data_IF_714818608545
#
_entry.id   IF_714818608545
#
_cell.length_a   1.000
_cell.length_b   1.000
_cell.length_c   1.000
_cell.angle_alpha   90.00
_cell.angle_beta   90.00
_cell.angle_gamma   90.00
#
_symmetry.space_group_name_H-M   'P 1'
#
loop_
_entity.id
_entity.type
_entity.pdbx_description
1 polymer ?
#
# COMPACT_ATOMS: atom_id res chain seq x y z
N UNK A 1 15.41 -0.45 -1.02
CA UNK A 1 14.69 -0.48 0.38
C UNK A 1 13.98 -1.61 0.27
N UNK A 2 13.80 -2.67 1.59
CA UNK A 2 13.07 -4.02 1.82
C UNK A 2 11.69 -2.98 1.98
N UNK A 3 10.63 -4.37 1.19
CA UNK A 3 9.43 -3.91 1.14
C UNK A 3 8.59 -3.86 3.17
N UNK A 4 9.40 -4.89 3.43
CA UNK A 4 8.83 -4.99 5.13
C UNK A 4 9.50 -3.50 5.79
N UNK A 5 10.57 -2.73 5.94
CA UNK A 5 10.97 -1.71 6.36
C UNK A 5 10.19 -0.67 5.72
N UNK A 6 9.67 -0.38 4.37
CA UNK A 6 9.16 0.75 4.03
C UNK A 6 7.38 0.64 4.57
N UNK A 7 7.01 -0.73 4.48
CA UNK A 7 5.45 -0.60 5.14
C UNK A 7 5.73 -0.09 6.67
N UNK A 8 6.63 -0.86 7.18
CA UNK A 8 6.81 -0.33 8.49
C UNK A 8 6.83 1.31 8.88
N UNK A 9 7.91 2.02 8.22
CA UNK A 9 8.01 3.21 8.62
C UNK A 9 6.74 4.36 7.92
N UNK A 10 6.00 4.16 6.36
CA UNK A 10 4.95 4.26 6.63
C UNK A 10 3.93 4.18 7.70
N UNK A 11 3.68 2.84 8.43
CA UNK A 11 2.75 2.46 8.91
C UNK A 11 3.10 3.40 10.61
N UNK A 12 4.33 3.57 10.97
CA UNK A 12 5.06 4.38 12.18
C UNK A 12 4.57 6.02 12.02
N UNK A 13 4.85 6.40 10.77
CA UNK A 13 4.66 7.49 10.37
C UNK A 13 3.03 8.32 10.81
N UNK A 14 2.17 7.17 10.01
CA UNK A 14 0.43 7.41 9.97
C UNK A 14 -0.50 6.86 10.86
N UNK A 15 -0.10 5.74 11.38
CA UNK A 15 -1.00 5.00 12.02
C UNK A 15 -0.76 4.46 13.38
N UNK A 16 -0.24 5.31 14.32
CA UNK A 16 0.48 5.04 15.61
C UNK A 16 -0.53 4.72 16.39
N UNK A 17 -0.62 3.18 16.37
CA UNK A 17 -1.46 2.60 17.56
C UNK A 17 -0.84 2.00 18.11
N UNK A 18 -0.79 2.18 19.66
CA UNK A 18 -0.10 2.01 21.20
C UNK A 18 -0.27 0.58 21.27
N UNK A 19 -1.05 -0.59 21.08
CA UNK A 19 -1.28 -1.84 21.37
C UNK A 19 -0.69 -3.00 20.30
N UNK A 20 -0.34 -2.63 19.56
CA UNK A 20 0.27 -3.89 18.21
C UNK A 20 1.90 -3.91 17.77
N UNK A 21 2.27 -4.70 17.68
CA UNK A 21 3.62 -4.65 17.16
C UNK A 21 3.84 -4.77 15.47
N UNK A 22 3.51 -3.84 15.31
CA UNK A 22 3.24 -3.54 13.95
C UNK A 22 4.57 -3.94 13.02
N UNK A 23 5.83 -4.16 13.20
CA UNK A 23 7.03 -4.48 12.56
C UNK A 23 6.26 -6.35 12.91
N UNK A 24 6.21 -7.08 13.38
CA UNK A 24 5.53 -8.28 13.24
C UNK A 24 4.57 -8.76 12.83
N UNK A 25 3.51 -7.59 13.13
CA UNK A 25 2.29 -7.64 12.22
C UNK A 25 2.23 -7.61 10.49
N UNK A 26 3.14 -6.87 9.78
CA UNK A 26 3.25 -6.55 8.47
C UNK A 26 4.53 -7.62 8.30
N UNK A 27 4.83 -8.17 8.70
CA UNK A 27 6.09 -9.14 8.51
C UNK A 27 5.01 -10.74 8.47
N UNK A 28 3.83 -11.01 9.58
CA UNK A 28 3.29 -11.90 9.30
C UNK A 28 2.41 -11.87 7.80
N UNK A 29 1.61 -10.41 7.34
CA UNK A 29 0.78 -10.18 6.62
C UNK A 29 1.86 -10.57 5.39
N UNK A 30 3.23 -10.55 4.84
CA UNK A 30 3.93 -10.70 3.81
C UNK A 30 4.44 -12.05 3.89
N UNK A 31 4.37 -12.70 4.77
CA UNK A 31 4.80 -14.34 4.81
C UNK A 31 3.29 -14.88 4.47
N UNK A 32 2.45 -14.79 4.86
CA UNK A 32 0.86 -15.33 4.03
C UNK A 32 0.42 -14.96 3.17
N UNK A 33 1.31 -14.01 2.15
CA UNK A 33 1.07 -13.27 0.89
C UNK A 33 2.51 -13.98 -0.06
N UNK A 34 3.17 -14.71 0.33
CA UNK A 34 4.40 -15.01 0.06
C UNK A 34 5.48 -13.38 -0.49
N UNK A 35 5.34 -12.48 0.25
CA UNK A 35 5.45 -11.12 -0.57
C UNK A 35 6.83 -10.30 0.52
N UNK A 36 7.38 -11.17 1.23
CA UNK A 36 8.64 -11.57 1.83
C UNK A 36 9.63 -10.80 1.06
N UNK A 37 9.67 -11.35 -0.48
CA UNK A 37 10.75 -11.45 -1.20
C UNK A 37 9.78 -10.36 -2.10
N UNK A 38 10.60 -9.34 -2.46
CA UNK A 38 10.17 -7.73 -3.29
C UNK A 38 9.43 -8.20 -4.44
N UNK A 39 9.98 -9.56 -5.20
CA UNK A 39 9.51 -9.88 -6.87
C UNK A 39 8.39 -10.37 -6.95
N UNK A 40 7.77 -10.59 -5.40
CA UNK A 40 6.87 -11.51 -5.48
C UNK A 40 5.72 -10.50 -5.46
N UNK A 41 5.97 -8.93 -5.33
CA UNK A 41 5.04 -7.72 -5.31
C UNK A 41 4.95 -6.83 -6.66
N UNK A 42 3.76 -6.52 -6.50
CA UNK A 42 3.45 -5.72 -7.68
C UNK A 42 4.60 -4.26 -7.69
N UNK A 43 5.11 -4.05 -8.70
CA UNK A 43 6.02 -3.08 -9.20
C UNK A 43 5.29 -1.38 -8.71
N UNK A 44 4.48 -1.45 -8.91
CA UNK A 44 3.11 -0.79 -8.91
C UNK A 44 2.79 -0.16 -7.39
N UNK A 45 2.76 -1.33 -6.94
CA UNK A 45 2.41 -1.01 -4.93
C UNK A 45 3.62 -0.48 -4.36
N UNK A 46 4.99 -1.19 -4.70
CA UNK A 46 6.56 -0.36 -4.45
C UNK A 46 6.42 1.08 -4.80
N UNK A 47 6.36 1.53 -5.86
CA UNK A 47 6.27 2.94 -6.64
C UNK A 47 5.30 3.76 -5.80
N UNK A 48 4.33 3.26 -5.44
CA UNK A 48 2.85 3.94 -4.70
C UNK A 48 3.73 4.29 -3.37
N UNK A 49 4.13 3.21 -1.99
CA UNK A 49 4.59 3.08 -0.93
C UNK A 49 6.02 4.14 -1.57
N UNK A 50 6.72 3.84 -2.18
CA UNK A 50 8.04 4.91 -2.20
C UNK A 50 7.80 6.30 -2.69
N UNK A 51 6.67 6.78 -3.56
CA UNK A 51 6.15 8.21 -3.54
C UNK A 51 5.64 8.66 -1.99
N UNK A 52 4.76 8.18 -1.43
CA UNK A 52 4.29 8.20 -0.27
C UNK A 52 5.21 8.66 1.02
N UNK A 53 6.34 7.30 0.91
CA UNK A 53 7.67 7.47 2.01
C UNK A 53 8.18 8.66 1.86
N UNK A 54 8.84 8.91 0.29
CA UNK A 54 9.25 10.43 -0.20
C UNK A 54 8.49 11.60 -0.25
N UNK A 55 7.35 11.22 0.06
CA UNK A 55 6.17 12.52 -0.04
C UNK A 55 6.26 13.42 -1.14
N UNK A 56 6.43 12.60 -2.32
CA UNK A 56 6.20 12.59 -3.52
C UNK A 56 4.76 12.89 -4.43
N UNK A 57 4.09 13.80 -4.41
CA UNK A 57 2.90 13.17 -5.39
C UNK A 57 3.52 13.10 -6.74
N UNK A 58 2.30 12.13 -7.46
CA UNK A 58 3.05 11.50 -8.67
C UNK A 58 1.37 10.94 -8.96
N UNK A 59 1.65 10.42 -10.62
CA UNK A 59 0.53 9.19 -11.23
C UNK A 59 1.33 8.55 -12.26
N UNK A 60 0.95 7.04 -12.08
CA UNK A 60 1.49 6.38 -13.02
C UNK A 60 0.79 5.68 -13.31
N UNK A 61 0.57 4.81 -14.25
CA UNK A 61 -0.32 3.69 -15.05
C UNK A 61 0.48 2.26 -14.78
N UNK A 62 -0.23 0.81 -14.59
CA UNK A 62 0.18 0.16 -14.61
C UNK A 62 -0.89 -0.89 -15.15
N UNK A 63 -0.26 -1.97 -15.44
CA UNK A 63 -0.66 -3.17 -16.47
C UNK A 63 -2.07 -4.35 -15.09
N UNK A 64 -3.64 -3.69 -15.63
CA UNK A 64 -4.18 -4.80 -14.99
C UNK A 64 -4.76 -6.32 -15.15
N UNK A 65 -4.12 -7.20 -15.15
CA UNK A 65 -4.35 -9.20 -15.31
C UNK A 65 -2.73 -9.29 -15.93
N UNK A 66 -1.85 -8.39 -15.41
CA UNK A 66 -0.84 -9.57 -15.43
C UNK A 66 -0.66 -10.28 -14.09
N UNK A 67 -0.94 -12.00 -14.78
CA UNK A 67 -0.64 -12.77 -13.67
C UNK A 67 0.05 -12.89 -12.86
N UNK A 68 1.47 -11.91 -12.92
CA UNK A 68 2.71 -11.73 -11.65
C UNK A 68 1.74 -10.42 -10.77
N UNK A 69 0.93 -9.92 -11.22
CA UNK A 69 0.29 -8.59 -10.73
C UNK A 69 -0.86 -8.26 -10.23
N UNK A 70 -1.50 -9.66 -10.04
CA UNK A 70 -2.94 -9.74 -9.66
C UNK A 70 -3.41 -10.48 -8.11
N UNK A 71 -3.31 -10.24 -7.75
CA UNK A 71 -3.64 -10.51 -6.14
C UNK A 71 -3.16 -9.99 -4.35
N UNK A 72 -2.11 -9.92 -4.00
CA UNK A 72 -1.50 -9.88 -3.15
C UNK A 72 -1.41 -8.50 -2.46
N UNK A 73 -1.07 -7.32 -3.68
CA UNK A 73 -1.04 -5.94 -3.34
C UNK A 73 -2.48 -5.42 -2.93
N UNK A 74 -3.47 -6.11 -3.58
CA UNK A 74 -4.98 -5.30 -2.56
C UNK A 74 -5.81 -6.33 -1.22
N UNK A 75 -4.92 -7.63 -1.67
CA UNK A 75 -4.65 -8.54 0.08
C UNK A 75 -4.48 -7.87 0.99
N UNK A 76 -2.85 -7.15 1.22
CA UNK A 76 -1.87 -6.97 2.42
C UNK A 76 -2.86 -5.63 2.25
N UNK A 77 -3.06 -4.23 1.24
CA UNK A 77 -3.89 -3.28 1.67
C UNK A 77 -4.92 -3.59 2.90
N UNK A 78 -5.58 -4.69 2.46
CA UNK A 78 -6.68 -5.21 3.48
C UNK A 78 -6.61 -5.28 4.77
N UNK A 79 -5.56 -6.37 4.88
CA UNK A 79 -5.07 -6.77 6.39
C UNK A 79 -4.45 -5.80 6.99
N UNK A 80 -3.83 -4.84 6.33
CA UNK A 80 -3.32 -3.68 7.15
C UNK A 80 -4.09 -2.89 7.27
N UNK A 81 -5.16 -2.53 6.89
CA UNK A 81 -6.58 -1.99 7.61
C UNK A 81 -7.27 -2.71 8.41
N UNK A 82 -7.58 -4.18 8.46
CA UNK A 82 -7.71 -4.72 9.56
C UNK A 82 -7.04 -5.31 10.80
N UNK A 83 -5.85 -5.32 10.54
CA UNK A 83 -5.00 -5.57 11.68
C UNK A 83 -4.34 -4.73 12.03
N UNK A 84 -3.88 -3.61 11.50
CA UNK A 84 -3.16 -1.82 11.31
C UNK A 84 -4.10 -0.98 11.48
N UNK A 85 -5.19 -1.01 11.30
CA UNK A 85 -5.96 -0.09 11.18
C UNK A 85 -5.63 1.09 10.18
N UNK A 86 -4.97 0.93 9.08
CA UNK A 86 -4.46 1.31 7.91
C UNK A 86 -6.06 2.54 7.16
N UNK A 87 -6.13 3.23 7.13
CA UNK A 87 -7.41 4.23 6.44
C UNK A 87 -7.81 3.63 4.53
N UNK A 88 -7.82 2.92 4.63
CA UNK A 88 -8.16 2.11 3.33
C UNK A 88 -9.72 2.32 3.01
N UNK A 89 -10.41 2.92 1.75
CA UNK A 89 -11.81 2.85 1.63
C UNK A 89 -11.21 2.09 0.21
N UNK A 90 -12.34 0.82 0.12
CA UNK A 90 -12.76 0.07 -1.12
C UNK A 90 -14.28 0.54 -1.38
N UNK A 91 -13.68 1.25 -2.75
CA UNK A 91 -15.19 1.89 -3.20
C UNK A 91 -15.60 0.97 -4.22
N UNK A 92 -15.05 -0.37 -4.87
CA UNK A 92 -15.36 -1.08 -5.60
C UNK A 92 -14.97 -1.42 -6.94
N UNK A 93 -14.95 -0.09 -7.36
CA UNK A 93 -14.24 0.05 -8.85
C UNK A 93 -12.70 0.90 -8.61
N UNK A 94 -12.55 1.30 -7.70
CA UNK A 94 -11.60 2.03 -7.12
C UNK A 94 -11.28 1.83 -5.81
N UNK A 95 -10.10 1.48 -4.62
CA UNK A 95 -9.32 2.06 -3.22
C UNK A 95 -8.70 3.17 -3.29
N UNK A 96 -9.12 3.54 -1.72
CA UNK A 96 -8.34 4.56 -1.56
C UNK A 96 -7.38 3.98 -0.43
N UNK A 97 -5.84 5.02 0.17
CA UNK A 97 -5.43 5.21 1.09
C UNK A 97 -5.39 6.07 1.22
N UNK A 98 -5.38 6.40 2.59
CA UNK A 98 -5.02 8.19 3.52
C UNK A 98 -3.92 7.76 4.21
N UNK A 99 -2.48 8.79 3.96
CA UNK A 99 -1.85 8.75 4.96
C UNK A 99 -1.29 10.21 5.76
N UNK A 100 -2.43 9.83 6.60
CA UNK A 100 -2.17 11.66 7.52
C UNK A 100 -1.36 12.20 7.65
N UNK A 101 0.09 10.93 8.04
CA UNK A 101 0.77 11.78 8.86
C UNK A 101 1.80 12.71 7.66
N UNK A 102 2.24 11.63 6.71
CA UNK A 102 2.58 12.53 5.20
C UNK A 102 1.69 13.67 4.52
N UNK A 103 0.33 13.80 5.01
CA UNK A 103 -0.73 14.70 4.10
C UNK A 103 -0.93 13.84 2.73
N UNK A 104 -1.06 12.65 2.33
CA UNK A 104 -1.01 12.18 1.71
C UNK A 104 -2.29 11.28 1.34
N UNK A 105 -2.83 11.12 -0.05
CA UNK A 105 -3.55 10.07 -0.44
C UNK A 105 -3.18 9.21 -1.62
N UNK A 106 -3.82 7.86 -1.85
CA UNK A 106 -3.21 6.92 -3.14
C UNK A 106 -4.44 6.66 -3.38
N UNK A 107 -4.65 6.81 -4.58
CA UNK A 107 -6.17 6.57 -5.25
C UNK A 107 -5.84 5.80 -6.52
N UNK A 108 -6.06 4.43 -6.16
CA UNK A 108 -5.93 3.18 -6.75
C UNK A 108 -7.40 3.04 -7.55
N UNK A 109 -7.15 2.84 -9.51
CA UNK A 109 -7.99 2.28 -9.60
C UNK A 109 -7.78 1.75 -10.77
N UNK A 110 -8.94 0.42 -10.75
CA UNK A 110 -8.19 -0.82 -11.61
C UNK A 110 -9.08 -1.03 -13.17
N UNK A 111 -10.14 -0.13 -13.49
CA UNK A 111 -10.53 -0.04 -14.88
C UNK A 111 -9.28 0.70 -15.98
N UNK A 112 -9.47 0.47 -16.57
CA UNK A 112 -9.06 0.35 -18.64
C UNK A 112 -7.71 0.52 -18.72
N UNK A 113 -7.34 -0.18 -17.46
CA UNK A 113 -5.22 -0.31 -17.65
C UNK A 113 -4.43 0.22 -16.75
N UNK A 114 -5.57 0.20 -15.23
CA UNK A 114 -4.66 0.64 -14.15
C UNK A 114 -3.88 1.69 -13.52
N UNK A 115 -4.57 2.51 -12.69
CA UNK A 115 -4.07 4.11 -12.36
C UNK A 115 -3.74 4.12 -11.14
N UNK A 116 -2.50 4.26 -10.61
CA UNK A 116 -2.07 5.22 -8.93
C UNK A 116 -1.73 6.34 -9.06
N UNK A 117 -2.50 7.04 -8.14
CA UNK A 117 -2.55 8.43 -8.29
C UNK A 117 -2.01 8.59 -6.84
N UNK A 118 -1.08 9.25 -6.29
CA UNK A 118 -0.42 9.71 -5.19
C UNK A 118 -0.83 11.34 -5.02
N UNK A 119 -1.59 11.63 -4.38
CA UNK A 119 -2.16 13.32 -4.09
C UNK A 119 -1.44 13.63 -2.98
N UNK A 120 -1.25 15.56 -2.65
CA UNK A 120 -1.83 16.31 -1.23
C UNK A 120 -3.31 15.83 -0.99
N UNK A 121 -3.35 15.71 -0.05
CA UNK A 121 -4.81 16.13 1.03
C UNK A 121 -4.80 17.54 0.70
N UNK A 122 -5.69 17.88 0.60
CA UNK A 122 -6.85 19.52 0.07
C UNK A 122 -7.16 20.18 1.70
#
# INVERSE_FOLDING_TARGET
>A
MKLLQLLTDIHKANFITQQVDADCEIKTILEEYDCLIDSNVPEWFIQMLTAVYNNNPTTFRFTVGDPSLSSNAGSILLELQERLSWDVDDQGEWSEVRFPGYQLEAVLSFEGGGICKVSRVS
#
